data_IF_818564603742
#
_entry.id   IF_818564603742
#
_cell.length_a   1.000
_cell.length_b   1.000
_cell.length_c   1.000
_cell.angle_alpha   90.00
_cell.angle_beta   90.00
_cell.angle_gamma   90.00
#
_symmetry.space_group_name_H-M   'P 1'
#
loop_
_entity.id
_entity.type
_entity.pdbx_description
1 polymer ?
#
# COMPACT_ATOMS: atom_id res chain seq x y z
N UNK A 1 2.37 -31.36 -6.37
CA UNK A 1 2.08 -31.84 -7.39
C UNK A 1 3.47 -32.79 -7.67
N UNK A 2 3.49 -34.09 -8.49
CA UNK A 2 4.36 -34.06 -9.36
C UNK A 2 5.15 -33.20 -10.02
N UNK A 3 6.38 -32.70 -9.52
CA UNK A 3 7.36 -32.21 -11.05
C UNK A 3 7.76 -32.96 -12.25
N UNK A 4 6.25 -33.02 -13.00
CA UNK A 4 6.24 -33.97 -14.50
C UNK A 4 7.18 -33.00 -15.32
N UNK A 5 8.53 -33.07 -15.59
CA UNK A 5 9.07 -32.35 -16.54
C UNK A 5 8.34 -32.47 -18.04
N UNK A 6 7.80 -31.86 -18.06
CA UNK A 6 7.16 -31.85 -19.48
C UNK A 6 7.99 -32.08 -20.97
N UNK A 7 9.17 -31.20 -20.80
CA UNK A 7 10.20 -31.28 -21.58
C UNK A 7 11.11 -32.66 -21.77
N UNK A 8 11.32 -33.07 -20.52
CA UNK A 8 11.40 -34.39 -20.86
C UNK A 8 10.40 -35.70 -21.51
N UNK A 9 9.37 -35.47 -21.01
CA UNK A 9 8.11 -36.13 -21.80
C UNK A 9 8.12 -35.71 -23.53
N UNK A 10 8.28 -34.57 -23.72
CA UNK A 10 8.09 -34.13 -25.46
C UNK A 10 9.52 -34.49 -25.86
N UNK A 11 10.68 -34.67 -25.48
CA UNK A 11 11.46 -35.67 -26.01
C UNK A 11 11.52 -36.91 -26.17
N UNK A 12 10.78 -37.84 -25.13
CA UNK A 12 10.45 -38.76 -25.07
C UNK A 12 9.13 -39.26 -26.05
N UNK A 13 8.68 -38.75 -26.45
CA UNK A 13 7.67 -38.86 -27.36
C UNK A 13 7.61 -37.98 -28.78
N UNK A 14 8.34 -37.42 -29.00
CA UNK A 14 8.88 -36.79 -30.38
C UNK A 14 9.69 -38.15 -31.13
N UNK A 15 9.18 -37.76 -32.60
CA UNK A 15 9.69 -38.92 -33.67
C UNK A 15 11.12 -38.73 -33.43
N UNK A 16 11.61 -39.96 -33.55
CA UNK A 16 12.95 -40.43 -33.50
C UNK A 16 13.74 -39.90 -34.70
N UNK A 17 15.24 -39.47 -35.33
CA UNK A 17 15.94 -39.63 -36.44
C UNK A 17 15.89 -41.06 -37.06
N UNK A 18 16.23 -40.92 -38.49
CA UNK A 18 16.44 -42.34 -38.66
C UNK A 18 18.25 -43.12 -37.66
N UNK A 19 18.52 -44.07 -38.03
CA UNK A 19 19.48 -44.71 -37.16
C UNK A 19 20.55 -44.30 -38.31
N UNK A 20 21.72 -44.55 -38.16
CA UNK A 20 22.98 -44.56 -39.32
C UNK A 20 23.16 -45.97 -39.03
N UNK A 21 23.83 -45.99 -40.32
CA UNK A 21 24.70 -47.57 -40.82
C UNK A 21 25.64 -47.93 -39.81
N UNK A 22 25.48 -48.78 -39.12
CA UNK A 22 27.08 -48.93 -37.95
C UNK A 22 28.40 -49.55 -38.89
N UNK A 23 28.15 -49.94 -40.30
CA UNK A 23 29.02 -50.64 -41.53
C UNK A 23 29.79 -49.32 -42.04
N UNK A 24 29.15 -48.32 -42.49
CA UNK A 24 29.46 -47.18 -43.43
C UNK A 24 29.15 -46.05 -42.90
N UNK A 25 28.12 -45.56 -41.55
CA UNK A 25 28.05 -44.60 -41.09
C UNK A 25 26.79 -43.60 -42.15
N UNK A 26 26.28 -44.08 -43.17
CA UNK A 26 25.21 -43.35 -43.47
C UNK A 26 23.52 -43.36 -43.06
N UNK A 27 22.83 -42.56 -42.92
CA UNK A 27 21.51 -42.29 -42.93
C UNK A 27 20.81 -43.91 -43.57
N UNK A 28 20.30 -44.25 -43.01
CA UNK A 28 19.88 -45.69 -43.09
C UNK A 28 18.05 -45.51 -43.66
N UNK A 29 17.67 -45.86 -44.48
CA UNK A 29 15.88 -46.14 -44.87
C UNK A 29 15.40 -47.26 -44.13
N UNK A 30 14.02 -46.59 -43.85
CA UNK A 30 13.15 -47.64 -43.80
C UNK A 30 12.81 -48.58 -44.89
N UNK A 31 12.53 -50.06 -44.40
CA UNK A 31 12.54 -50.85 -45.24
C UNK A 31 11.31 -51.85 -45.01
N UNK A 32 10.85 -51.56 -43.46
CA UNK A 32 9.52 -52.19 -42.74
C UNK A 32 8.86 -51.24 -41.93
N UNK A 33 7.68 -50.83 -42.19
CA UNK A 33 6.71 -50.59 -40.79
C UNK A 33 6.03 -51.20 -40.53
N UNK A 34 6.14 -52.33 -39.47
CA UNK A 34 5.14 -52.95 -38.32
C UNK A 34 4.37 -52.43 -37.02
N UNK A 35 3.61 -51.12 -37.37
CA UNK A 35 2.65 -50.78 -36.17
C UNK A 35 4.10 -49.94 -35.74
N UNK A 36 4.72 -50.46 -34.15
CA UNK A 36 5.60 -49.99 -33.83
C UNK A 36 6.58 -50.09 -33.71
N UNK A 37 7.39 -51.07 -34.72
CA UNK A 37 8.60 -51.56 -35.12
C UNK A 37 8.73 -51.06 -36.49
N UNK A 38 9.71 -50.22 -36.36
CA UNK A 38 10.55 -49.97 -37.87
C UNK A 38 11.42 -50.51 -38.19
N UNK A 39 12.03 -51.51 -39.15
CA UNK A 39 13.26 -51.48 -39.64
C UNK A 39 13.65 -51.00 -41.07
N UNK A 40 14.76 -50.36 -40.49
CA UNK A 40 15.77 -50.07 -41.21
C UNK A 40 17.14 -50.51 -41.94
N UNK A 41 16.84 -50.72 -43.02
CA UNK A 41 18.08 -50.92 -43.76
C UNK A 41 19.39 -49.60 -44.31
N UNK A 42 20.67 -50.52 -44.76
CA UNK A 42 21.49 -49.59 -45.22
C UNK A 42 21.14 -49.89 -47.02
N UNK A 43 20.36 -49.25 -47.74
CA UNK A 43 20.27 -49.74 -49.25
C UNK A 43 21.67 -49.63 -50.08
N UNK A 44 22.49 -48.40 -49.51
CA UNK A 44 23.60 -48.11 -50.76
C UNK A 44 23.10 -47.30 -51.65
N UNK A 45 21.72 -47.23 -51.69
CA UNK A 45 20.79 -46.18 -52.80
C UNK A 45 20.95 -44.91 -52.82
N UNK A 46 21.67 -44.12 -53.58
CA UNK A 46 21.23 -42.55 -54.13
C UNK A 46 20.48 -42.37 -54.86
N UNK A 47 19.66 -41.11 -54.72
CA UNK A 47 18.48 -40.99 -55.79
C UNK A 47 18.70 -39.53 -56.46
N UNK A 48 18.99 -39.36 -57.24
CA UNK A 48 19.00 -38.39 -58.59
C UNK A 48 18.18 -38.17 -59.25
N UNK A 49 18.19 -36.80 -60.22
CA UNK A 49 17.33 -36.79 -61.70
C UNK A 49 17.51 -37.77 -62.47
N UNK A 50 18.62 -39.03 -62.07
CA UNK A 50 18.89 -39.50 -63.13
C UNK A 50 18.64 -41.01 -62.72
N UNK A 51 18.02 -41.25 -61.53
CA UNK A 51 17.69 -42.44 -61.27
C UNK A 51 18.25 -42.71 -59.94
N UNK A 52 17.87 -43.99 -59.68
CA UNK A 52 18.64 -45.13 -58.23
C UNK A 52 19.53 -45.45 -58.88
N UNK A 53 21.10 -44.90 -58.27
CA UNK A 53 22.47 -45.07 -58.72
C UNK A 53 23.33 -45.82 -57.37
N UNK A 54 23.58 -46.64 -57.35
CA UNK A 54 24.33 -47.76 -55.63
C UNK A 54 25.59 -47.03 -55.93
N UNK A 55 26.73 -47.06 -54.88
CA UNK A 55 27.60 -47.06 -53.84
C UNK A 55 28.80 -48.13 -55.02
N UNK A 56 29.58 -48.19 -55.24
CA UNK A 56 30.29 -48.90 -55.84
C UNK A 56 30.51 -50.05 -55.36
N UNK A 57 30.31 -50.98 -55.73
CA UNK A 57 30.37 -52.56 -55.11
C UNK A 57 29.13 -52.74 -54.22
N UNK A 58 27.86 -51.83 -54.44
CA UNK A 58 26.87 -52.29 -53.68
C UNK A 58 25.73 -52.87 -55.23
N UNK A 59 24.87 -53.31 -54.35
CA UNK A 59 24.08 -53.91 -54.95
C UNK A 59 22.25 -53.92 -54.38
N UNK A 60 21.31 -53.98 -55.28
CA UNK A 60 19.68 -54.40 -54.64
C UNK A 60 20.52 -55.58 -53.89
N UNK A 61 20.16 -55.64 -52.27
CA UNK A 61 19.81 -56.11 -51.56
C UNK A 61 20.93 -57.12 -51.30
N UNK A 62 22.29 -56.46 -51.21
CA UNK A 62 23.49 -56.79 -51.02
C UNK A 62 24.28 -57.53 -49.81
N UNK A 63 24.94 -57.97 -49.40
CA UNK A 63 25.40 -58.72 -47.93
C UNK A 63 25.49 -57.37 -46.95
N UNK A 64 26.04 -55.89 -47.20
CA UNK A 64 25.30 -55.29 -46.57
C UNK A 64 24.35 -54.90 -46.09
N UNK A 65 23.28 -54.61 -47.06
CA UNK A 65 21.96 -54.55 -47.00
C UNK A 65 21.02 -55.68 -45.67
N UNK A 66 22.06 -56.79 -45.90
CA UNK A 66 21.64 -57.89 -44.89
C UNK A 66 22.05 -57.47 -43.11
N UNK A 67 23.13 -57.40 -43.30
CA UNK A 67 23.92 -57.03 -41.82
C UNK A 67 23.64 -56.03 -41.47
N UNK A 68 23.02 -54.88 -42.26
CA UNK A 68 22.88 -53.22 -41.74
C UNK A 68 21.89 -53.68 -41.09
N UNK A 69 20.58 -54.15 -41.41
CA UNK A 69 19.47 -53.92 -40.77
C UNK A 69 19.07 -54.32 -39.18
N UNK A 70 18.54 -53.40 -38.72
CA UNK A 70 18.23 -52.65 -37.50
C UNK A 70 16.73 -52.66 -37.43
N UNK A 71 16.44 -53.00 -36.29
CA UNK A 71 14.34 -52.90 -35.78
C UNK A 71 14.75 -52.40 -34.84
N UNK A 72 13.98 -51.23 -34.85
CA UNK A 72 13.89 -50.08 -33.67
C UNK A 72 12.41 -50.12 -33.42
N UNK A 73 12.30 -49.88 -32.15
CA UNK A 73 10.88 -49.62 -31.33
C UNK A 73 10.95 -48.13 -31.40
N UNK A 74 9.54 -47.99 -32.11
CA UNK A 74 9.02 -46.32 -32.58
C UNK A 74 8.23 -46.35 -31.21
N UNK A 75 8.35 -45.11 -30.14
CA UNK A 75 7.75 -44.92 -28.90
C UNK A 75 7.53 -43.63 -29.00
N UNK A 76 7.02 -42.99 -30.19
CA UNK A 76 6.54 -41.48 -30.48
C UNK A 76 4.80 -41.60 -30.51
N UNK A 77 4.41 -40.88 -29.79
CA UNK A 77 2.86 -40.51 -29.65
C UNK A 77 2.49 -39.41 -29.85
N UNK A 78 2.29 -38.87 -31.07
CA UNK A 78 1.34 -37.64 -31.65
C UNK A 78 -0.18 -37.10 -30.60
N UNK A 79 -0.42 -38.46 -29.90
CA UNK A 79 -1.71 -37.48 -29.52
C UNK A 79 -1.59 -37.26 -27.89
N UNK A 80 -0.08 -37.94 -27.10
CA UNK A 80 0.50 -37.18 -26.24
C UNK A 80 1.49 -35.93 -26.31
N UNK A 81 1.64 -35.74 -27.43
CA UNK A 81 2.36 -34.15 -27.58
C UNK A 81 1.13 -32.90 -27.64
N UNK A 82 0.23 -33.66 -28.07
CA UNK A 82 -1.21 -32.51 -28.56
C UNK A 82 -1.86 -32.64 -27.39
N UNK A 83 -2.08 -33.37 -26.21
CA UNK A 83 -2.20 -33.21 -25.05
C UNK A 83 -1.41 -32.90 -24.13
N UNK A 84 0.07 -32.21 -24.16
CA UNK A 84 0.90 -31.55 -23.99
C UNK A 84 0.58 -29.77 -24.08
N UNK A 85 0.46 -29.75 -25.53
CA UNK A 85 0.53 -29.04 -25.95
C UNK A 85 -1.08 -27.68 -25.28
N UNK A 86 -1.97 -28.62 -25.12
CA UNK A 86 -3.12 -28.24 -24.32
C UNK A 86 -3.12 -27.87 -22.90
N UNK A 87 -2.78 -28.80 -22.46
CA UNK A 87 -2.14 -28.53 -20.97
C UNK A 87 -1.59 -27.21 -20.40
N UNK A 88 -0.05 -27.10 -21.91
CA UNK A 88 0.55 -25.56 -21.45
C UNK A 88 -0.68 -24.63 -21.63
N UNK A 89 -1.43 -24.56 -22.65
CA UNK A 89 -2.40 -23.65 -23.11
C UNK A 89 -3.35 -23.17 -21.69
N UNK A 90 -4.02 -24.38 -21.82
CA UNK A 90 -4.51 -24.42 -19.98
C UNK A 90 -3.68 -23.52 -18.98
N UNK A 91 -2.60 -24.17 -18.62
CA UNK A 91 -2.07 -23.69 -18.20
C UNK A 91 -1.81 -22.12 -17.72
N UNK A 92 -1.18 -21.22 -19.30
CA UNK A 92 -1.37 -20.19 -19.53
C UNK A 92 -2.42 -19.54 -19.61
N UNK A 93 -3.47 -20.23 -19.82
CA UNK A 93 -4.91 -19.24 -19.76
C UNK A 93 -5.33 -19.08 -18.31
N UNK A 94 -5.60 -19.92 -17.72
CA UNK A 94 -5.72 -20.48 -15.91
C UNK A 94 -4.21 -18.74 -15.53
N UNK A 95 -3.13 -18.99 -15.84
CA UNK A 95 -2.38 -17.71 -15.19
C UNK A 95 -2.57 -16.46 -15.50
N UNK A 96 -2.96 -16.11 -16.98
CA UNK A 96 -4.14 -14.91 -17.46
C UNK A 96 -4.75 -14.59 -17.02
N UNK A 97 -5.62 -15.48 -16.60
CA UNK A 97 -7.09 -15.38 -15.75
C UNK A 97 -6.75 -15.23 -14.19
N UNK A 98 -5.75 -15.69 -13.83
CA UNK A 98 -5.38 -14.62 -12.54
C UNK A 98 -5.27 -13.58 -12.15
N UNK A 99 -3.95 -13.11 -13.19
CA UNK A 99 -3.58 -11.98 -13.46
C UNK A 99 -4.43 -10.88 -13.77
N UNK A 100 -5.36 -11.40 -14.62
CA UNK A 100 -6.54 -9.95 -14.52
C UNK A 100 -7.23 -10.37 -13.74
N UNK A 101 -7.62 -11.01 -12.49
CA UNK A 101 -8.21 -10.99 -11.63
C UNK A 101 -7.78 -10.27 -10.45
N UNK A 102 -6.74 -10.27 -10.40
CA UNK A 102 -5.46 -9.56 -9.46
C UNK A 102 -5.96 -7.98 -10.09
N UNK A 103 -5.47 -7.97 -11.76
CA UNK A 103 -5.63 -6.58 -11.71
C UNK A 103 -7.26 -5.83 -11.57
N UNK A 104 -8.01 -6.55 -11.66
CA UNK A 104 -9.80 -6.19 -11.35
C UNK A 104 -9.51 -5.93 -9.76
N UNK A 105 -8.83 -6.83 -9.09
CA UNK A 105 -8.95 -6.59 -7.66
C UNK A 105 -8.63 -5.86 -6.81
N UNK A 106 -7.29 -4.86 -7.69
CA UNK A 106 -6.63 -3.60 -7.31
C UNK A 106 -7.49 -2.10 -7.77
N UNK A 107 -8.23 -2.15 -9.11
CA UNK A 107 -9.05 -1.80 -9.95
C UNK A 107 -10.29 -1.36 -8.49
N UNK A 108 -10.35 -2.39 -7.91
CA UNK A 108 -11.72 -2.25 -6.74
C UNK A 108 -11.44 -1.43 -5.84
N UNK A 109 -10.35 -2.09 -5.21
CA UNK A 109 -10.10 -1.18 -4.26
C UNK A 109 -9.25 0.45 -4.17
N UNK A 110 -9.07 0.47 -5.73
CA UNK A 110 -8.92 2.15 -6.03
C UNK A 110 -9.80 2.76 -6.19
N UNK A 111 -11.05 2.24 -6.27
CA UNK A 111 -12.48 2.56 -6.75
C UNK A 111 -13.38 2.97 -4.93
N UNK A 112 -13.09 1.96 -4.14
CA UNK A 112 -13.39 2.04 -3.23
C UNK A 112 -12.68 3.18 -1.92
N UNK A 113 -11.26 3.02 -2.23
CA UNK A 113 -11.08 4.45 -1.81
C UNK A 113 -10.61 5.62 -2.32
N UNK A 114 -11.25 5.82 -3.56
CA UNK A 114 -11.96 7.34 -3.94
C UNK A 114 -13.66 7.52 -3.36
N UNK A 115 -14.45 6.50 -3.04
CA UNK A 115 -15.94 6.46 -3.28
C UNK A 115 -15.49 6.96 -1.30
N UNK A 116 -14.94 6.43 -0.85
CA UNK A 116 -14.46 6.65 0.89
C UNK A 116 -13.74 8.31 0.73
N UNK A 117 -13.13 8.54 -0.23
CA UNK A 117 -12.59 10.16 -0.15
C UNK A 117 -13.27 10.86 -0.34
N UNK A 118 -14.44 10.79 -1.42
CA UNK A 118 -15.50 11.53 -2.05
C UNK A 118 -16.51 11.51 -1.02
N UNK A 119 -17.14 10.38 -0.51
CA UNK A 119 -18.18 10.72 0.87
C UNK A 119 -17.57 11.72 2.28
N UNK A 120 -16.24 11.42 2.72
CA UNK A 120 -15.83 12.50 3.64
C UNK A 120 -16.05 13.98 3.04
N UNK A 121 -15.73 13.85 1.39
CA UNK A 121 -15.53 15.55 1.00
C UNK A 121 -16.81 15.78 1.19
N UNK A 122 -18.26 15.37 0.66
CA UNK A 122 -19.66 15.56 0.62
C UNK A 122 -19.97 15.62 2.18
N UNK A 123 -19.42 14.87 3.03
CA UNK A 123 -20.00 15.38 4.66
C UNK A 123 -18.98 16.76 4.91
N UNK A 124 -18.09 16.88 4.87
CA UNK A 124 -17.34 18.10 4.80
C UNK A 124 -18.35 19.26 4.55
N UNK A 125 -18.61 19.37 2.98
CA UNK A 125 -19.27 19.96 2.59
C UNK A 125 -20.46 20.17 2.72
N UNK A 126 -21.30 19.61 3.28
CA UNK A 126 -22.42 19.22 4.09
C UNK A 126 -22.94 19.93 5.53
N UNK A 127 -21.47 19.52 6.79
CA UNK A 127 -21.23 20.35 7.01
C UNK A 127 -20.84 21.93 7.56
N UNK A 128 -20.43 22.23 6.01
CA UNK A 128 -19.69 23.85 5.60
C UNK A 128 -21.92 24.38 5.36
N UNK A 129 -22.09 23.96 4.53
CA UNK A 129 -23.20 24.35 3.88
C UNK A 129 -24.23 24.50 5.02
N UNK A 130 -24.17 23.51 6.09
CA UNK A 130 -25.15 23.75 6.95
C UNK A 130 -24.88 24.71 8.29
N UNK A 131 -23.76 25.26 8.30
CA UNK A 131 -23.41 26.21 9.12
C UNK A 131 -23.60 27.88 8.27
N UNK A 132 -22.97 27.29 7.16
CA UNK A 132 -23.52 28.75 6.06
C UNK A 132 -25.15 29.21 6.13
N UNK A 133 -26.03 28.27 6.17
CA UNK A 133 -27.21 28.26 6.51
C UNK A 133 -27.63 28.69 7.44
N UNK A 134 -27.11 28.30 8.82
CA UNK A 134 -27.42 28.87 9.93
C UNK A 134 -26.64 30.48 10.43
N UNK A 135 -25.99 30.83 9.66
CA UNK A 135 -25.30 32.21 9.40
C UNK A 135 -25.77 33.12 9.30
N UNK A 136 -26.54 32.67 7.09
CA UNK A 136 -27.57 33.46 6.72
C UNK A 136 -28.68 33.80 7.29
N UNK A 137 -29.39 32.37 8.37
CA UNK A 137 -30.88 32.64 8.61
C UNK A 137 -30.56 33.82 9.70
N UNK A 138 -29.41 33.61 10.50
CA UNK A 138 -28.85 34.62 11.78
C UNK A 138 -28.94 36.07 11.65
N UNK A 139 -28.07 36.08 10.35
CA UNK A 139 -28.27 37.76 9.63
C UNK A 139 -29.40 38.12 9.19
N UNK A 140 -30.05 37.26 8.40
CA UNK A 140 -31.61 37.90 7.90
C UNK A 140 -32.52 38.00 9.12
N UNK A 141 -32.53 37.13 10.32
CA UNK A 141 -33.51 37.47 11.56
C UNK A 141 -33.01 38.85 12.07
N UNK A 142 -31.36 38.72 12.21
CA UNK A 142 -30.79 40.07 12.99
C UNK A 142 -31.16 41.13 12.52
N UNK A 143 -30.89 41.38 10.66
CA UNK A 143 -31.01 42.70 10.20
C UNK A 143 -32.54 42.70 9.93
N UNK A 144 -33.85 41.95 9.71
CA UNK A 144 -35.07 41.82 9.77
C UNK A 144 -35.47 42.69 11.51
N UNK A 145 -35.00 42.46 12.32
CA UNK A 145 -35.33 42.86 13.65
C UNK A 145 -34.72 43.99 13.92
N UNK A 146 -33.53 44.72 13.29
CA UNK A 146 -33.10 45.80 13.37
C UNK A 146 -33.64 46.54 12.40
N UNK A 147 -34.13 46.28 11.17
CA UNK A 147 -34.81 47.30 10.57
C UNK A 147 -36.08 47.45 11.32
N UNK A 148 -36.87 46.64 11.98
CA UNK A 148 -38.25 46.07 12.26
C UNK A 148 -38.24 47.49 13.59
N UNK A 149 -37.13 47.86 14.46
CA UNK A 149 -36.53 48.91 15.57
C UNK A 149 -36.62 49.99 15.08
N UNK A 150 -35.30 50.39 13.69
CA UNK A 150 -35.24 51.66 13.10
C UNK A 150 -36.37 52.48 12.62
N UNK A 151 -37.66 51.35 12.11
CA UNK A 151 -38.93 52.04 11.58
C UNK A 151 -39.88 52.25 13.49
N UNK A 152 -40.01 51.49 14.08
CA UNK A 152 -40.78 51.71 15.26
C UNK A 152 -40.38 52.74 15.96
N UNK A 153 -38.70 53.11 15.93
CA UNK A 153 -38.45 54.46 16.07
C UNK A 153 -38.87 55.41 15.67
N UNK A 154 -39.04 55.52 14.04
CA UNK A 154 -39.14 56.65 13.47
C UNK A 154 -40.34 57.19 13.52
N UNK A 155 -41.37 55.85 13.45
CA UNK A 155 -42.70 56.30 13.78
C UNK A 155 -43.52 56.55 15.28
N UNK A 156 -42.62 56.66 15.97
CA UNK A 156 -42.53 56.09 17.67
C UNK A 156 -43.43 55.84 18.03
N UNK A 157 -43.61 54.14 17.47
CA UNK A 157 -43.97 53.22 18.25
C UNK A 157 -43.61 52.23 18.64
N UNK A 158 -43.95 51.52 20.05
CA UNK A 158 -43.16 50.79 20.84
C UNK A 158 -43.04 49.49 20.03
N UNK A 159 -42.14 48.91 20.11
CA UNK A 159 -42.09 47.47 19.62
C UNK A 159 -42.17 46.33 20.80
N UNK A 160 -43.56 45.67 21.33
CA UNK A 160 -43.58 45.45 22.14
C UNK A 160 -44.09 43.63 21.82
N UNK A 161 -43.64 43.12 20.71
CA UNK A 161 -42.60 41.61 20.11
C UNK A 161 -41.35 41.30 20.31
N UNK A 162 -40.67 42.25 20.15
CA UNK A 162 -39.44 41.89 19.95
C UNK A 162 -38.89 42.12 21.51
N UNK A 163 -38.03 40.50 22.10
CA UNK A 163 -37.30 41.08 23.44
C UNK A 163 -36.32 42.59 23.16
N UNK A 164 -35.55 42.61 24.64
CA UNK A 164 -35.06 43.80 24.44
C UNK A 164 -33.55 43.69 23.72
N UNK A 165 -32.90 44.15 23.12
CA UNK A 165 -31.26 44.08 22.17
C UNK A 165 -30.57 44.02 23.37
N UNK A 166 -30.51 42.65 24.16
CA UNK A 166 -29.34 42.19 24.54
C UNK A 166 -27.73 42.20 23.32
N UNK A 167 -27.07 42.87 23.88
CA UNK A 167 -25.91 42.89 22.77
C UNK A 167 -25.14 42.13 23.23
N UNK A 168 -24.95 41.30 21.85
CA UNK A 168 -23.80 40.65 21.27
C UNK A 168 -23.11 39.53 21.68
N UNK A 169 -22.58 39.87 23.47
CA UNK A 169 -22.06 39.28 23.73
C UNK A 169 -22.51 37.88 24.52
N UNK A 170 -23.08 37.60 25.19
CA UNK A 170 -23.42 36.47 26.03
C UNK A 170 -23.22 35.12 26.33
N UNK A 171 -23.24 34.92 25.40
CA UNK A 171 -22.64 33.41 25.08
C UNK A 171 -20.93 33.28 24.96
N UNK A 172 -20.24 34.37 24.52
CA UNK A 172 -19.17 34.51 24.76
C UNK A 172 -18.19 35.04 26.43
N UNK A 173 -19.29 35.82 27.05
CA UNK A 173 -19.20 36.39 28.69
C UNK A 173 -19.67 35.08 28.89
N UNK A 174 -20.35 34.16 29.84
CA UNK A 174 -20.53 33.21 30.50
C UNK A 174 -19.40 32.49 29.87
N UNK A 175 -18.21 32.12 28.89
CA UNK A 175 -16.67 31.18 29.02
C UNK A 175 -15.72 32.62 28.76
N UNK A 176 -15.96 33.59 29.11
CA UNK A 176 -15.00 34.72 29.16
C UNK A 176 -14.56 34.30 30.55
N UNK A 177 -15.96 34.31 31.62
CA UNK A 177 -16.53 34.38 32.83
C UNK A 177 -16.01 33.32 33.29
N UNK A 178 -16.07 32.39 33.02
CA UNK A 178 -15.82 30.67 33.64
C UNK A 178 -13.98 31.10 33.23
N UNK A 179 -13.39 31.36 32.08
CA UNK A 179 -11.94 31.82 32.73
C UNK A 179 -11.52 32.40 33.13
N UNK A 180 -11.88 34.05 33.24
CA UNK A 180 -12.05 34.96 34.28
C UNK A 180 -11.92 34.33 35.90
N UNK A 181 -12.77 33.38 36.19
CA UNK A 181 -12.85 32.65 37.52
C UNK A 181 -12.05 31.97 37.52
N UNK A 182 -11.71 31.11 37.05
CA UNK A 182 -10.32 30.18 37.01
C UNK A 182 -9.14 30.59 37.29
N UNK A 183 -8.70 31.57 36.47
CA UNK A 183 -7.61 32.87 36.98
C UNK A 183 -7.57 33.01 37.71
N UNK A 184 -8.68 33.80 38.23
CA UNK A 184 -9.08 34.51 39.57
C UNK A 184 -8.47 33.60 40.62
N UNK A 185 -9.11 31.90 40.83
CA UNK A 185 -8.58 31.10 41.71
C UNK A 185 -7.20 30.86 41.28
N UNK A 186 -6.39 30.41 40.59
CA UNK A 186 -5.02 30.53 40.28
C UNK A 186 -4.47 31.34 40.93
N UNK A 187 -4.85 32.78 40.45
CA UNK A 187 -4.10 33.76 41.01
C UNK A 187 -3.97 33.91 42.75
N UNK A 188 -5.20 33.72 43.56
CA UNK A 188 -5.57 33.13 44.99
C UNK A 188 -4.25 31.82 45.01
N UNK A 189 -4.38 31.10 44.27
CA UNK A 189 -3.46 30.00 44.67
C UNK A 189 -2.39 30.29 45.12
N UNK A 190 -1.64 30.97 43.93
CA UNK A 190 -0.39 31.24 43.40
C UNK A 190 0.35 32.67 44.80
N UNK A 191 -0.70 33.80 45.38
CA UNK A 191 -0.26 34.67 46.32
C UNK A 191 -0.56 33.79 47.99
N UNK A 192 -1.28 32.44 48.05
CA UNK A 192 -1.52 32.16 49.26
C UNK A 192 -0.25 31.12 49.39
N UNK A 193 0.39 31.06 48.26
CA UNK A 193 2.31 29.89 48.06
C UNK A 193 2.58 30.96 49.04
N UNK A 194 3.58 30.03 49.96
CA UNK A 194 4.55 30.40 50.89
C UNK A 194 5.60 29.64 50.80
N UNK A 195 7.17 30.43 50.28
CA UNK A 195 8.04 29.89 50.27
C UNK A 195 8.98 29.77 51.86
N UNK A 196 9.51 28.63 51.83
CA UNK A 196 10.48 28.12 52.59
C UNK A 196 11.91 27.66 52.26
N UNK A 197 12.61 28.93 53.68
CA UNK A 197 14.08 29.28 53.07
C UNK A 197 14.59 28.28 53.94
N UNK A 198 15.95 27.57 53.13
CA UNK A 198 16.99 27.29 54.08
C UNK A 198 17.28 27.18 55.24
N UNK A 199 18.02 26.68 55.82
CA UNK A 199 18.74 26.94 57.18
C UNK A 199 20.26 27.80 56.93
N UNK A 200 19.91 29.02 57.74
CA UNK A 200 21.46 29.07 57.70
C UNK A 200 22.73 28.57 58.11
N UNK A 201 23.70 28.69 57.00
CA UNK A 201 24.94 27.81 57.31
C UNK A 201 26.27 28.97 57.51
N UNK A 202 27.12 28.34 58.52
CA UNK A 202 28.60 29.53 58.66
C UNK A 202 29.47 28.49 57.84
N UNK A 203 30.43 28.95 56.95
CA UNK A 203 31.89 28.57 56.83
C UNK A 203 32.46 29.20 57.59
N UNK A 204 32.85 28.10 58.55
CA UNK A 204 34.16 28.55 59.45
C UNK A 204 35.70 28.26 58.38
N UNK A 205 35.62 28.17 57.24
CA UNK A 205 36.94 28.86 56.12
C UNK A 205 36.35 29.24 54.60
N UNK A 206 36.53 30.18 54.56
CA UNK A 206 36.22 30.94 53.72
C UNK A 206 38.26 31.53 52.89
N UNK A 207 37.78 30.45 51.84
CA UNK A 207 39.20 30.33 50.91
C UNK A 207 38.21 31.36 49.74
N UNK A 208 36.80 31.88 49.53
CA UNK A 208 36.72 32.68 48.67
C UNK A 208 36.03 33.73 48.72
N UNK A 209 36.69 34.77 47.90
CA UNK A 209 36.97 36.03 48.31
C UNK A 209 35.73 37.01 48.96
N UNK A 210 35.52 37.76 49.28
CA UNK A 210 35.24 38.72 50.14
C UNK A 210 34.10 39.44 49.67
N UNK A 211 33.43 39.30 48.38
CA UNK A 211 32.66 39.63 47.53
C UNK A 211 31.58 39.60 47.16
N UNK A 212 31.01 38.24 48.19
CA UNK A 212 29.82 37.55 47.91
C UNK A 212 29.06 37.90 49.44
N UNK A 213 28.29 38.68 49.85
CA UNK A 213 27.64 38.59 51.28
C UNK A 213 27.19 37.66 51.35
N UNK A 214 27.40 36.51 52.36
CA UNK A 214 26.42 35.36 52.83
C UNK A 214 25.14 36.61 53.70
N UNK A 215 24.05 36.55 52.69
CA UNK A 215 23.02 37.43 52.89
C UNK A 215 22.51 36.82 53.98
N UNK A 216 22.33 37.82 55.11
CA UNK A 216 21.69 37.88 56.51
C UNK A 216 20.44 37.52 56.21
N UNK A 217 19.85 36.03 56.89
CA UNK A 217 18.83 35.47 56.74
C UNK A 217 17.36 36.80 56.74
N UNK A 218 17.82 37.74 57.75
CA UNK A 218 16.87 39.21 57.19
C UNK A 218 16.76 39.77 56.22
N UNK A 219 17.88 40.14 55.58
CA UNK A 219 17.47 40.83 54.15
C UNK A 219 17.21 39.94 53.01
N UNK A 220 17.61 38.81 53.27
CA UNK A 220 16.61 37.64 51.89
C UNK A 220 15.19 37.81 52.30
N UNK A 221 14.70 37.25 53.79
CA UNK A 221 13.50 37.96 53.87
C UNK A 221 13.16 39.16 53.23
N UNK A 222 13.16 39.86 53.78
CA UNK A 222 13.08 40.98 53.28
C UNK A 222 13.19 41.72 51.59
N UNK A 223 14.17 40.98 50.92
CA UNK A 223 13.98 41.21 49.80
C UNK A 223 12.68 40.48 48.53
N UNK A 224 12.10 39.36 49.80
CA UNK A 224 11.79 38.45 48.69
C UNK A 224 10.32 38.73 49.23
N UNK A 225 10.14 39.72 50.28
CA UNK A 225 9.07 40.08 50.64
C UNK A 225 8.40 41.59 49.99
N UNK A 226 9.65 42.28 49.88
CA UNK A 226 9.54 43.40 48.70
C UNK A 226 8.78 42.66 47.21
N UNK A 227 9.28 41.51 47.27
CA UNK A 227 9.13 40.99 45.90
C UNK A 227 7.33 40.60 45.96
N UNK A 228 6.75 41.08 46.96
CA UNK A 228 5.17 40.41 47.17
C UNK A 228 5.12 38.91 47.38
N UNK A 229 6.25 38.35 47.52
CA UNK A 229 5.91 36.97 48.09
C UNK A 229 6.23 36.53 49.45
N UNK A 230 5.50 35.83 49.72
CA UNK A 230 5.19 35.17 51.40
C UNK A 230 6.25 34.05 51.74
N UNK A 231 7.02 33.99 52.86
CA UNK A 231 8.10 33.35 53.48
C UNK A 231 7.10 32.74 54.40
N UNK A 232 7.62 31.76 54.62
CA UNK A 232 7.20 30.83 56.05
C UNK A 232 8.07 31.23 57.50
N UNK A 233 7.62 31.12 58.18
CA UNK A 233 8.65 31.66 59.45
C UNK A 233 9.23 30.35 59.81
N UNK A 234 10.15 30.56 60.07
CA UNK A 234 11.11 29.47 60.32
C UNK A 234 12.13 30.08 61.63
#
# INVERSE_FOLDING_TARGET
>A
MSNIDKRALRERYSPKPAPECHICGKEMTIQRMSASRITYGCTGATYDDKGCHYAEGRSIADDHYEQSRVTVVDVSDPDVLALLDELEAETRYREGAFIACNRWHDKFRDADDKLEAAERRIAEQSAIVAAAEKLVRCKGRYHSELNYRALAKLFGVITPDLPPLEHENVHYADAAEVEITALRQRIAELEAREVTLPPTFWYEHDDLSRDIPVLDKRLVKKAIRAAGIKVKES
#
